data_IF_702822741498
#
_entry.id   IF_702822741498
#
_cell.length_a   1.000
_cell.length_b   1.000
_cell.length_c   1.000
_cell.angle_alpha   90.00
_cell.angle_beta   90.00
_cell.angle_gamma   90.00
#
_symmetry.space_group_name_H-M   'P 1'
#
loop_
_entity.id
_entity.type
_entity.pdbx_description
1 polymer ?
#
# COMPACT_ATOMS: atom_id res chain seq x y z
N UNK A 1 -75.34 -23.31 -66.64
CA UNK A 1 -73.94 -22.99 -67.31
C UNK A 1 -74.00 -21.69 -68.55
N UNK A 2 -73.68 -20.63 -68.61
CA UNK A 2 -73.52 -19.54 -69.05
C UNK A 2 -72.08 -19.94 -69.73
N UNK A 3 -71.85 -20.64 -71.08
CA UNK A 3 -70.36 -20.40 -71.53
C UNK A 3 -70.29 -19.01 -72.46
N UNK A 4 -70.00 -18.12 -71.22
CA UNK A 4 -69.08 -17.39 -72.31
C UNK A 4 -67.55 -17.32 -72.78
N UNK A 5 -68.30 -16.96 -74.41
CA UNK A 5 -67.03 -17.02 -75.37
C UNK A 5 -66.09 -15.94 -75.42
N UNK A 6 -65.29 -15.86 -74.62
CA UNK A 6 -63.69 -14.84 -74.25
C UNK A 6 -62.79 -14.97 -75.76
N UNK A 7 -63.22 -13.94 -76.35
CA UNK A 7 -62.05 -14.08 -77.23
C UNK A 7 -60.97 -12.74 -76.99
N UNK A 8 -60.84 -12.79 -75.79
CA UNK A 8 -59.76 -12.41 -74.91
C UNK A 8 -59.05 -13.46 -74.27
N UNK A 9 -57.46 -13.73 -74.35
CA UNK A 9 -57.00 -14.82 -73.86
C UNK A 9 -55.97 -13.91 -72.35
N UNK A 10 -56.69 -12.46 -72.29
CA UNK A 10 -55.82 -11.49 -71.28
C UNK A 10 -56.94 -10.67 -70.69
N UNK A 11 -56.74 -10.89 -69.29
CA UNK A 11 -57.70 -10.11 -68.56
C UNK A 11 -56.88 -8.95 -67.61
N UNK A 12 -57.86 -8.10 -67.71
CA UNK A 12 -57.95 -6.76 -66.88
C UNK A 12 -56.77 -6.42 -65.59
N UNK A 13 -55.93 -6.33 -65.27
CA UNK A 13 -55.08 -5.98 -64.12
C UNK A 13 -55.75 -5.27 -63.58
N UNK A 14 -56.19 -5.08 -62.17
CA UNK A 14 -56.72 -4.01 -61.61
C UNK A 14 -55.69 -3.77 -60.54
N UNK A 15 -55.13 -2.29 -60.76
CA UNK A 15 -53.73 -1.74 -59.98
C UNK A 15 -54.32 -1.60 -58.98
N UNK A 16 -55.15 -1.43 -58.26
CA UNK A 16 -56.06 -1.02 -57.01
C UNK A 16 -56.03 -2.45 -55.84
N UNK A 17 -55.62 -3.79 -56.92
CA UNK A 17 -55.39 -4.79 -56.11
C UNK A 17 -54.02 -4.73 -55.91
N UNK A 18 -53.21 -4.51 -56.24
CA UNK A 18 -51.75 -4.71 -56.19
C UNK A 18 -51.05 -3.67 -54.84
N UNK A 19 -50.41 -4.09 -53.87
CA UNK A 19 -50.24 -2.83 -53.20
C UNK A 19 -48.64 -2.50 -53.48
N UNK A 20 -48.81 -0.93 -53.55
CA UNK A 20 -47.52 -0.92 -54.18
C UNK A 20 -46.97 0.72 -53.07
N UNK A 21 -47.65 0.44 -51.54
CA UNK A 21 -47.45 1.11 -50.75
C UNK A 21 -46.64 0.37 -49.57
N UNK A 22 -46.61 1.03 -48.20
CA UNK A 22 -45.52 -0.18 -47.38
C UNK A 22 -46.64 -1.22 -46.84
N UNK A 23 -46.52 -2.27 -47.22
CA UNK A 23 -47.07 -3.44 -46.68
C UNK A 23 -46.28 -4.66 -45.47
N UNK A 24 -45.64 -4.24 -45.85
CA UNK A 24 -44.35 -5.03 -44.57
C UNK A 24 -43.27 -4.00 -44.10
N UNK A 25 -43.56 -3.89 -42.71
CA UNK A 25 -42.98 -3.43 -41.82
C UNK A 25 -41.70 -3.51 -41.95
N UNK A 26 -41.14 -2.55 -42.06
CA UNK A 26 -39.48 -2.27 -42.19
C UNK A 26 -39.49 -2.53 -43.59
N UNK A 27 -40.40 -2.81 -44.52
CA UNK A 27 -40.03 -2.84 -46.44
C UNK A 27 -40.81 -1.83 -46.87
N UNK A 28 -39.82 -1.01 -48.03
CA UNK A 28 -40.84 -0.03 -49.12
C UNK A 28 -40.80 -0.92 -50.04
N UNK A 29 -41.98 -0.09 -50.68
CA UNK A 29 -41.83 -0.86 -52.39
C UNK A 29 -40.83 -0.60 -53.64
N UNK A 30 -40.49 -1.47 -54.22
CA UNK A 30 -39.13 -1.22 -54.98
C UNK A 30 -39.71 -1.06 -56.23
N UNK A 31 -39.90 0.13 -56.91
CA UNK A 31 -40.54 0.54 -57.78
C UNK A 31 -39.68 0.09 -59.21
N UNK A 32 -38.60 0.30 -59.20
CA UNK A 32 -37.09 -0.08 -59.59
C UNK A 32 -37.11 -1.99 -60.55
N UNK A 33 -37.13 -2.20 -59.30
CA UNK A 33 -37.13 -4.06 -59.21
C UNK A 33 -38.57 -4.01 -60.08
N UNK A 34 -39.53 -3.88 -59.61
CA UNK A 34 -40.89 -4.56 -59.84
C UNK A 34 -40.93 -4.03 -61.36
N UNK A 35 -40.48 -2.57 -61.65
CA UNK A 35 -40.87 -2.50 -63.00
C UNK A 35 -42.26 -2.07 -63.26
N UNK A 36 -42.74 -2.09 -64.60
CA UNK A 36 -44.18 -1.55 -65.21
C UNK A 36 -44.97 -2.72 -65.21
N UNK A 37 -46.21 -2.57 -64.03
CA UNK A 37 -47.01 -3.42 -64.06
C UNK A 37 -48.23 -3.48 -65.02
N UNK A 38 -48.35 -4.26 -65.42
CA UNK A 38 -48.51 -4.67 -67.05
C UNK A 38 -50.76 -4.34 -66.77
N UNK A 39 -51.24 -3.53 -67.92
CA UNK A 39 -52.32 -3.06 -67.50
C UNK A 39 -53.71 -4.54 -67.51
N UNK A 40 -53.12 -5.72 -68.87
CA UNK A 40 -53.29 -6.78 -68.94
C UNK A 40 -52.54 -7.98 -68.81
N UNK A 41 -52.89 -9.09 -68.17
CA UNK A 41 -52.27 -10.21 -68.25
C UNK A 41 -52.81 -11.25 -68.80
N UNK A 42 -52.44 -12.34 -69.14
CA UNK A 42 -52.38 -13.70 -70.08
C UNK A 42 -52.57 -14.50 -69.15
N UNK A 43 -53.36 -16.13 -69.74
CA UNK A 43 -53.09 -17.02 -68.67
C UNK A 43 -51.73 -17.71 -68.16
N UNK A 44 -51.28 -17.80 -66.83
CA UNK A 44 -50.21 -18.10 -66.35
C UNK A 44 -49.23 -16.77 -65.95
N UNK A 45 -49.53 -15.94 -66.25
CA UNK A 45 -48.60 -14.60 -66.17
C UNK A 45 -48.73 -14.47 -64.60
N UNK A 46 -47.39 -14.20 -64.25
CA UNK A 46 -47.13 -13.65 -63.15
C UNK A 46 -46.80 -12.26 -63.08
N UNK A 47 -47.16 -11.12 -61.93
CA UNK A 47 -46.99 -10.02 -61.77
C UNK A 47 -45.92 -10.09 -60.56
N UNK A 48 -44.86 -9.91 -60.35
CA UNK A 48 -43.64 -9.67 -59.45
C UNK A 48 -43.77 -8.60 -59.17
N UNK A 49 -43.81 -8.34 -57.57
CA UNK A 49 -43.94 -7.19 -57.07
C UNK A 49 -42.93 -7.08 -55.54
N UNK A 50 -41.84 -6.02 -55.68
CA UNK A 50 -40.97 -6.45 -54.66
C UNK A 50 -40.97 -5.55 -54.08
N UNK A 51 -40.52 -5.78 -52.75
CA UNK A 51 -39.88 -4.87 -51.49
C UNK A 51 -38.56 -5.05 -50.95
N UNK A 52 -37.84 -3.90 -50.81
CA UNK A 52 -36.81 -3.58 -50.15
C UNK A 52 -36.84 -3.47 -49.03
N UNK A 53 -35.80 -4.14 -48.18
CA UNK A 53 -35.81 -3.97 -46.61
C UNK A 53 -34.98 -2.32 -46.49
N UNK A 54 -35.69 -1.37 -45.57
CA UNK A 54 -35.26 0.10 -45.29
C UNK A 54 -34.05 -0.02 -44.18
N UNK A 55 -33.07 1.05 -44.06
CA UNK A 55 -32.25 1.12 -43.24
C UNK A 55 -32.79 2.07 -42.02
N UNK A 56 -32.03 1.34 -41.30
CA UNK A 56 -32.62 2.10 -39.61
C UNK A 56 -31.02 2.90 -39.01
N UNK A 57 -31.14 3.51 -38.40
CA UNK A 57 -30.07 3.71 -37.48
C UNK A 57 -30.00 2.82 -36.21
N UNK A 58 -28.93 2.90 -35.45
CA UNK A 58 -28.39 2.25 -34.59
C UNK A 58 -27.16 2.59 -33.81
N UNK A 59 -27.49 2.42 -32.65
CA UNK A 59 -26.37 3.52 -31.71
C UNK A 59 -25.09 2.18 -31.01
N UNK A 60 -23.86 2.50 -30.63
CA UNK A 60 -23.19 1.86 -29.96
C UNK A 60 -22.78 2.39 -28.92
N UNK A 61 -23.20 2.21 -27.83
CA UNK A 61 -23.03 3.32 -26.18
C UNK A 61 -21.96 2.59 -25.63
N UNK A 62 -20.98 3.05 -24.96
CA UNK A 62 -19.93 2.99 -24.39
C UNK A 62 -20.08 3.79 -22.91
N UNK A 63 -19.69 2.34 -21.73
CA UNK A 63 -20.20 2.14 -20.33
C UNK A 63 -18.72 2.18 -19.90
N UNK A 64 -18.65 2.87 -18.77
CA UNK A 64 -16.97 2.89 -17.91
C UNK A 64 -17.52 2.87 -16.34
N UNK A 65 -17.57 1.72 -16.21
CA UNK A 65 -18.02 2.00 -14.25
C UNK A 65 -19.66 1.80 -14.62
N UNK A 66 -20.67 1.68 -15.47
CA UNK A 66 -22.03 2.21 -15.46
C UNK A 66 -22.33 3.24 -15.99
N UNK A 67 -21.18 4.57 -16.33
CA UNK A 67 -21.05 5.74 -16.88
C UNK A 67 -21.21 5.50 -18.37
N UNK A 68 -21.97 6.57 -18.77
CA UNK A 68 -21.95 6.29 -20.28
C UNK A 68 -21.15 7.47 -20.53
N UNK A 69 -20.47 7.11 -21.61
CA UNK A 69 -18.82 8.07 -22.39
C UNK A 69 -19.36 8.62 -23.36
N UNK A 70 -20.64 9.51 -23.61
CA UNK A 70 -21.02 9.59 -24.97
C UNK A 70 -20.20 10.53 -25.90
N UNK A 71 -18.63 11.23 -25.45
CA UNK A 71 -17.88 11.10 -26.78
C UNK A 71 -17.49 9.84 -27.45
N UNK A 72 -18.04 8.69 -26.80
CA UNK A 72 -17.19 7.41 -27.87
C UNK A 72 -18.73 6.98 -28.66
N UNK A 73 -19.97 7.28 -28.02
CA UNK A 73 -20.77 6.53 -28.79
C UNK A 73 -20.83 6.83 -30.25
N UNK A 74 -21.09 5.56 -30.94
CA UNK A 74 -21.25 5.31 -32.35
C UNK A 74 -22.45 5.22 -33.12
N UNK A 75 -22.89 6.03 -34.38
CA UNK A 75 -23.71 5.59 -35.02
C UNK A 75 -23.76 5.27 -36.54
N UNK A 76 -24.96 4.39 -36.58
CA UNK A 76 -24.44 3.43 -38.26
C UNK A 76 -26.27 3.27 -38.60
N UNK A 77 -25.86 2.65 -39.67
CA UNK A 77 -27.26 2.38 -39.99
C UNK A 77 -26.99 1.09 -40.68
N UNK A 78 -28.03 0.05 -40.49
CA UNK A 78 -27.98 -1.15 -41.14
C UNK A 78 -29.66 -1.82 -41.39
N UNK A 79 -29.77 -2.40 -42.49
CA UNK A 79 -30.94 -3.06 -43.57
C UNK A 79 -32.12 -3.61 -41.74
N UNK A 80 -33.43 -3.55 -42.16
CA UNK A 80 -34.45 -4.15 -41.20
C UNK A 80 -34.26 -5.69 -41.15
N UNK A 81 -34.39 -5.68 -39.90
CA UNK A 81 -33.84 -7.67 -39.60
C UNK A 81 -32.42 -7.85 -40.11
N UNK A 82 -31.87 -7.37 -39.98
CA UNK A 82 -30.53 -7.54 -39.65
C UNK A 82 -30.16 -7.70 -38.61
N UNK A 83 -29.14 -8.78 -38.14
CA UNK A 83 -28.71 -8.96 -37.31
C UNK A 83 -27.13 -8.06 -37.18
N UNK A 84 -26.94 -7.44 -35.77
CA UNK A 84 -25.83 -6.80 -35.66
C UNK A 84 -24.68 -7.54 -34.48
N UNK A 85 -24.07 -7.72 -34.59
CA UNK A 85 -23.09 -8.29 -33.66
C UNK A 85 -21.82 -8.02 -33.35
N UNK A 86 -21.09 -7.37 -34.04
CA UNK A 86 -19.79 -6.36 -34.25
C UNK A 86 -20.14 -4.69 -33.84
N UNK A 87 -18.91 -4.82 -33.00
CA UNK A 87 -19.03 -3.09 -32.56
C UNK A 87 -17.21 -3.34 -32.28
N UNK A 88 -16.77 -1.78 -32.22
CA UNK A 88 -15.23 -1.02 -32.27
C UNK A 88 -15.14 -1.54 -30.60
N UNK A 89 -13.80 -2.00 -30.07
CA UNK A 89 -13.28 -2.10 -28.85
C UNK A 89 -12.73 -0.87 -28.35
N UNK A 90 -13.36 0.03 -27.80
CA UNK A 90 -13.05 1.58 -26.93
C UNK A 90 -12.41 1.40 -25.48
N UNK A 91 -11.94 0.71 -25.69
CA UNK A 91 -11.29 0.19 -24.52
C UNK A 91 -9.91 0.93 -23.76
N UNK A 92 -10.30 1.68 -22.69
CA UNK A 92 -9.29 3.22 -21.46
C UNK A 92 -8.25 2.10 -20.81
N UNK A 93 -7.08 2.81 -21.05
CA UNK A 93 -6.19 2.13 -19.79
C UNK A 93 -6.52 1.96 -18.63
N UNK A 94 -6.32 1.09 -17.54
CA UNK A 94 -7.10 1.22 -16.62
C UNK A 94 -8.32 -0.18 -16.44
N UNK A 95 -9.22 0.16 -17.80
CA UNK A 95 -10.33 -0.70 -17.59
C UNK A 95 -10.32 -2.09 -18.16
N UNK A 96 -11.54 -2.87 -18.00
CA UNK A 96 -11.21 -4.01 -19.19
C UNK A 96 -12.76 -4.28 -19.52
N UNK A 97 -13.02 -4.84 -20.18
CA UNK A 97 -14.33 -5.73 -21.04
C UNK A 97 -14.55 -6.18 -20.06
N UNK A 98 -16.27 -5.91 -19.75
CA UNK A 98 -17.04 -6.88 -18.76
C UNK A 98 -17.72 -7.56 -19.58
N UNK A 99 -18.93 -6.79 -20.54
CA UNK A 99 -20.10 -7.65 -21.41
C UNK A 99 -20.57 -6.48 -22.05
N UNK A 100 -21.19 -7.22 -23.02
CA UNK A 100 -22.08 -6.04 -24.01
C UNK A 100 -23.53 -7.13 -24.39
N UNK A 101 -24.25 -5.82 -25.27
CA UNK A 101 -25.52 -5.95 -25.48
C UNK A 101 -25.66 -6.90 -27.28
N UNK A 102 -24.54 -6.81 -27.30
CA UNK A 102 -24.74 -7.71 -28.80
C UNK A 102 -25.01 -8.99 -28.50
N UNK A 103 -25.74 -9.65 -29.89
CA UNK A 103 -26.26 -9.08 -30.67
C UNK A 103 -27.35 -8.81 -30.61
N UNK A 104 -27.76 -7.31 -31.36
CA UNK A 104 -28.83 -7.13 -31.68
C UNK A 104 -29.72 -7.10 -33.33
N UNK A 105 -31.10 -7.47 -33.21
CA UNK A 105 -31.84 -7.23 -34.52
C UNK A 105 -32.24 -5.88 -34.69
N UNK A 106 -32.14 -5.71 -35.82
CA UNK A 106 -32.54 -4.00 -36.53
C UNK A 106 -33.77 -4.04 -36.38
N UNK A 107 -34.62 -3.24 -35.88
CA UNK A 107 -35.94 -2.72 -35.68
C UNK A 107 -36.79 -1.60 -36.62
N UNK A 108 -37.57 -1.42 -37.05
CA UNK A 108 -37.99 -0.12 -37.06
C UNK A 108 -38.08 1.17 -35.95
N UNK A 109 -38.13 0.48 -34.51
CA UNK A 109 -38.15 1.64 -33.13
C UNK A 109 -36.05 1.75 -33.04
N UNK A 110 -35.81 3.43 -33.28
CA UNK A 110 -34.52 3.14 -32.53
C UNK A 110 -34.11 3.01 -31.95
N UNK A 111 -35.04 3.51 -30.77
CA UNK A 111 -34.78 3.11 -29.31
C UNK A 111 -34.27 2.10 -28.71
N UNK A 112 -34.62 0.76 -29.39
CA UNK A 112 -34.53 -0.48 -29.49
C UNK A 112 -32.78 -1.14 -29.87
N UNK A 113 -32.54 -0.24 -31.02
CA UNK A 113 -31.58 -0.33 -32.08
C UNK A 113 -30.10 0.07 -31.29
N UNK A 114 -29.60 -0.62 -30.09
CA UNK A 114 -28.52 0.08 -29.17
C UNK A 114 -27.87 -1.30 -28.64
N UNK A 115 -26.71 -1.20 -29.15
CA UNK A 115 -25.58 -1.77 -28.22
C UNK A 115 -24.89 -1.19 -27.12
N UNK A 116 -24.89 -1.71 -25.64
CA UNK A 116 -24.13 -1.03 -24.91
C UNK A 116 -23.12 -1.95 -24.42
N UNK A 117 -22.26 -1.46 -24.61
CA UNK A 117 -20.51 -1.74 -24.44
C UNK A 117 -19.94 -1.44 -22.92
N UNK A 118 -19.81 -2.51 -21.81
CA UNK A 118 -19.90 -2.11 -20.50
C UNK A 118 -18.21 -2.41 -19.98
N UNK A 119 -17.34 -1.81 -19.49
CA UNK A 119 -15.98 -1.74 -19.27
C UNK A 119 -15.76 -1.23 -17.81
N UNK A 120 -15.23 -1.99 -17.13
CA UNK A 120 -14.99 -2.38 -15.44
C UNK A 120 -13.53 -1.74 -15.22
N UNK A 121 -12.73 -1.04 -14.27
CA UNK A 121 -11.74 -0.94 -13.44
C UNK A 121 -11.09 -2.37 -13.56
N UNK A 122 -9.91 -2.58 -14.07
CA UNK A 122 -9.05 -3.97 -13.47
C UNK A 122 -8.07 -3.20 -12.25
N UNK A 123 -7.78 -4.91 -11.84
CA UNK A 123 -7.17 -4.72 -10.42
C UNK A 123 -5.35 -4.59 -11.38
N UNK A 124 -4.62 -3.68 -10.94
CA UNK A 124 -3.18 -3.97 -10.87
C UNK A 124 -2.44 -3.83 -9.28
N UNK A 125 -1.62 -4.47 -9.96
CA UNK A 125 -0.51 -4.90 -8.33
C UNK A 125 0.20 -3.38 -7.86
N UNK A 126 0.00 -3.89 -6.27
CA UNK A 126 0.84 -2.52 -5.80
C UNK A 126 1.51 -3.29 -4.34
N UNK A 127 2.57 -2.70 -4.45
CA UNK A 127 3.69 -2.94 -3.25
C UNK A 127 4.15 -1.98 -1.97
N UNK A 128 3.78 -2.45 -1.02
CA UNK A 128 4.54 -2.20 0.20
C UNK A 128 5.47 -2.24 0.50
N UNK A 129 6.49 -1.56 1.07
CA UNK A 129 7.77 -1.77 1.59
C UNK A 129 8.66 -1.22 2.77
N UNK A 130 8.78 -2.06 4.11
CA UNK A 130 9.08 -1.23 5.34
C UNK A 130 10.54 -1.34 5.50
N UNK A 131 10.99 -0.05 5.88
CA UNK A 131 12.23 -0.18 5.44
C UNK A 131 12.27 0.55 7.53
N UNK A 132 13.55 -0.53 8.04
CA UNK A 132 14.16 -0.05 9.62
C UNK A 132 15.34 0.24 9.89
N UNK A 133 15.40 1.55 10.31
CA UNK A 133 17.28 2.19 10.13
C UNK A 133 17.57 1.92 8.83
N UNK A 134 16.89 2.17 7.73
CA UNK A 134 17.36 2.27 5.98
C UNK A 134 17.38 0.97 5.34
N UNK A 135 16.71 -0.21 6.51
CA UNK A 135 17.24 -1.35 5.57
C UNK A 135 16.03 -1.98 5.49
N UNK A 136 15.32 -2.51 4.51
CA UNK A 136 14.52 -3.12 3.53
C UNK A 136 13.90 -4.55 4.60
N UNK A 137 13.03 -4.78 5.04
CA UNK A 137 11.93 -6.01 5.46
C UNK A 137 11.63 -6.58 4.47
N UNK A 138 12.25 -7.62 4.24
CA UNK A 138 11.45 -7.94 2.62
C UNK A 138 10.84 -9.07 3.05
N UNK A 139 10.99 -9.56 4.71
CA UNK A 139 9.55 -10.41 5.43
C UNK A 139 8.49 -9.80 5.57
N UNK A 140 8.56 -8.10 5.65
CA UNK A 140 7.14 -7.35 5.49
C UNK A 140 6.99 -6.76 4.99
N UNK A 141 7.52 -7.24 3.45
CA UNK A 141 6.79 -6.14 2.37
C UNK A 141 5.65 -7.40 2.35
N UNK A 142 4.63 -6.02 1.31
CA UNK A 142 3.34 -6.66 1.43
C UNK A 142 2.89 -6.29 -0.56
N UNK A 143 2.47 -6.96 -0.80
CA UNK A 143 2.60 -7.27 -2.28
C UNK A 143 1.06 -7.59 -2.84
N UNK A 144 0.09 -6.76 -2.80
CA UNK A 144 -1.41 -6.88 -2.72
C UNK A 144 -1.95 -6.49 -4.12
N UNK A 145 -3.10 -5.98 -4.46
CA UNK A 145 -4.04 -6.00 -5.66
C UNK A 145 -5.02 -4.92 -5.35
N UNK A 146 -5.18 -3.64 -6.26
CA UNK A 146 -6.46 -2.89 -5.93
C UNK A 146 -7.14 -2.57 -7.55
N UNK A 147 -8.44 -1.87 -8.01
CA UNK A 147 -8.76 -1.39 -8.82
C UNK A 147 -8.21 0.42 -9.11
N UNK A 148 -7.97 0.43 -10.58
CA UNK A 148 -7.31 1.06 -10.91
C UNK A 148 -7.78 2.34 -10.68
N UNK A 149 -7.13 3.68 -10.17
CA UNK A 149 -7.84 5.07 -9.77
C UNK A 149 -7.64 4.67 -8.07
N UNK A 150 -8.16 3.35 -7.25
CA UNK A 150 -7.88 3.53 -6.25
C UNK A 150 -7.16 4.13 -4.99
N UNK A 151 -7.32 5.21 -4.47
CA UNK A 151 -6.18 5.69 -3.69
C UNK A 151 -5.96 4.83 -2.27
N UNK A 152 -4.52 4.47 -1.83
CA UNK A 152 -3.97 3.81 -1.19
C UNK A 152 -3.05 4.77 -0.13
N UNK A 153 -3.68 4.95 1.32
CA UNK A 153 -2.85 5.80 2.08
C UNK A 153 -1.94 4.72 2.96
N UNK A 154 -0.59 5.15 3.66
CA UNK A 154 -0.11 4.74 4.54
C UNK A 154 -0.46 4.35 5.63
N UNK A 155 -1.14 5.38 6.35
CA UNK A 155 -2.01 5.04 7.52
C UNK A 155 -2.98 4.12 7.74
N UNK A 156 -3.46 3.28 6.69
CA UNK A 156 -3.96 2.30 6.62
C UNK A 156 -2.67 0.64 6.66
N UNK A 157 -1.75 0.94 6.79
CA UNK A 157 -0.75 0.15 6.69
C UNK A 157 0.46 0.35 7.67
N UNK A 158 0.17 0.41 8.82
CA UNK A 158 1.27 0.96 10.02
C UNK A 158 1.01 -0.33 11.18
N UNK A 159 0.66 -1.13 10.46
CA UNK A 159 0.62 -2.59 11.13
C UNK A 159 1.91 -3.58 11.61
N UNK A 160 2.75 -2.80 10.88
CA UNK A 160 4.27 -3.51 11.17
C UNK A 160 5.03 -2.73 11.57
N UNK A 161 4.49 -1.56 12.45
CA UNK A 161 5.66 -1.02 13.53
C UNK A 161 6.02 -2.08 14.99
N UNK A 162 7.73 -2.16 14.95
CA UNK A 162 8.14 -3.02 15.91
C UNK A 162 8.76 -2.44 16.98
N UNK A 163 8.48 -3.27 18.15
CA UNK A 163 9.18 -2.14 19.16
C UNK A 163 10.59 -1.54 19.41
N UNK A 164 10.33 -0.38 19.64
CA UNK A 164 11.52 0.03 19.45
C UNK A 164 11.53 0.92 18.55
N UNK A 165 11.11 1.03 17.40
CA UNK A 165 11.09 1.83 16.09
C UNK A 165 9.79 2.66 16.28
N UNK A 166 10.64 3.67 15.76
CA UNK A 166 9.20 4.86 15.41
C UNK A 166 8.98 5.13 13.71
N UNK A 167 8.12 5.70 13.74
CA UNK A 167 7.49 6.03 12.51
C UNK A 167 8.39 7.04 11.48
N UNK A 168 8.82 7.77 10.41
CA UNK A 168 9.53 8.90 10.04
C UNK A 168 9.07 9.66 9.05
N UNK A 169 9.27 8.71 7.77
CA UNK A 169 8.05 8.91 6.53
C UNK A 169 7.53 7.99 5.89
N UNK A 170 6.81 8.02 4.85
CA UNK A 170 6.03 7.34 3.78
C UNK A 170 6.17 7.78 2.33
N UNK A 171 7.12 7.71 1.62
CA UNK A 171 7.40 7.66 0.34
C UNK A 171 6.75 7.59 -0.75
N UNK A 172 5.79 7.98 -1.85
CA UNK A 172 4.98 7.46 -2.81
C UNK A 172 3.67 7.01 -2.35
N UNK A 173 3.02 7.78 -0.85
CA UNK A 173 1.66 7.84 -0.09
C UNK A 173 1.45 9.58 -0.30
N UNK A 174 -0.06 9.71 -0.64
CA UNK A 174 -0.85 8.56 -1.19
C UNK A 174 -0.83 8.37 -2.41
N UNK A 175 -0.79 6.88 -2.52
CA UNK A 175 -0.54 6.21 -4.10
C UNK A 175 -2.02 5.88 -4.60
N UNK A 176 -2.37 6.50 -5.53
CA UNK A 176 -3.24 6.29 -6.76
C UNK A 176 -2.68 5.27 -7.35
N UNK A 177 -3.65 4.39 -7.57
CA UNK A 177 -3.12 2.63 -8.63
C UNK A 177 -3.37 3.14 -9.82
N UNK A 178 -2.41 2.82 -10.40
CA UNK A 178 -2.29 3.35 -11.98
C UNK A 178 -1.98 1.76 -13.08
N UNK A 179 -1.83 1.53 -14.15
CA UNK A 179 -1.37 0.62 -14.73
C UNK A 179 0.02 0.40 -14.65
N UNK A 180 0.43 1.15 -14.43
CA UNK A 180 1.99 0.95 -14.30
C UNK A 180 2.63 0.45 -12.78
N UNK A 181 2.41 -1.24 -12.86
CA UNK A 181 2.49 -1.56 -11.24
C UNK A 181 3.93 -1.47 -10.70
N UNK A 182 4.87 -1.16 -11.83
CA UNK A 182 6.15 -0.75 -10.98
C UNK A 182 6.15 0.12 -10.22
N UNK A 183 5.53 1.35 -10.53
CA UNK A 183 5.42 2.66 -10.17
C UNK A 183 4.12 2.52 -8.53
N UNK A 184 3.29 1.60 -8.78
CA UNK A 184 2.82 1.16 -7.89
C UNK A 184 3.31 0.71 -6.36
N UNK A 185 3.94 1.42 -5.90
CA UNK A 185 4.83 1.47 -4.48
C UNK A 185 4.71 2.78 -3.73
N UNK A 186 4.56 2.30 -2.40
CA UNK A 186 5.02 2.68 -1.11
C UNK A 186 5.66 2.42 -0.30
N UNK A 187 6.89 3.23 0.30
CA UNK A 187 7.91 3.03 0.79
C UNK A 187 7.78 3.42 2.62
N UNK A 188 7.51 2.68 3.04
CA UNK A 188 7.51 2.87 4.82
C UNK A 188 8.88 3.16 5.51
N UNK A 189 8.80 4.57 6.43
CA UNK A 189 10.27 4.30 6.68
C UNK A 189 10.27 4.22 8.10
N UNK A 190 11.13 3.37 9.40
CA UNK A 190 11.31 3.10 10.67
C UNK A 190 12.39 3.78 11.09
N UNK A 191 12.58 4.17 12.07
CA UNK A 191 13.77 4.20 12.65
C UNK A 191 14.20 3.85 13.98
N UNK A 192 15.12 3.04 14.66
CA UNK A 192 15.43 2.81 16.44
C UNK A 192 15.49 4.41 17.24
N UNK A 193 14.63 4.27 17.97
CA UNK A 193 14.02 5.14 19.64
C UNK A 193 15.30 5.17 20.22
N UNK A 194 15.68 6.65 20.78
CA UNK A 194 16.77 6.31 21.55
C UNK A 194 16.25 6.15 23.04
N UNK A 195 17.23 5.08 23.63
CA UNK A 195 16.71 5.06 25.06
C UNK A 195 17.85 4.97 26.01
N UNK A 196 17.92 5.93 26.66
CA UNK A 196 18.41 6.10 28.04
C UNK A 196 19.17 4.63 28.84
N UNK A 197 20.71 4.42 29.18
CA UNK A 197 21.02 3.62 30.38
C UNK A 197 21.98 4.53 31.49
N UNK A 198 22.00 3.97 32.32
CA UNK A 198 22.57 4.15 33.31
C UNK A 198 23.91 3.32 33.99
N UNK A 199 25.00 4.27 34.02
CA UNK A 199 26.29 3.51 34.96
C UNK A 199 26.15 3.32 36.23
N UNK A 200 25.99 2.60 37.12
CA UNK A 200 25.94 2.60 38.15
C UNK A 200 27.69 2.36 39.18
N UNK A 201 28.21 3.39 39.87
CA UNK A 201 29.46 2.71 40.58
C UNK A 201 28.70 2.72 42.36
N UNK A 202 29.27 1.82 42.23
CA UNK A 202 29.35 1.06 44.04
C UNK A 202 30.14 0.44 44.43
N UNK A 203 30.76 1.65 46.09
CA UNK A 203 32.33 1.42 46.58
C UNK A 203 31.48 0.18 47.82
N UNK A 204 32.63 -0.56 48.29
CA UNK A 204 32.03 -1.62 49.30
C UNK A 204 30.69 -1.90 49.05
N UNK A 205 29.98 -2.20 47.96
CA UNK A 205 28.54 -2.66 48.17
C UNK A 205 27.13 -1.63 48.08
N UNK A 206 28.27 -0.02 48.30
CA UNK A 206 26.98 1.05 48.75
C UNK A 206 27.35 1.80 47.17
N UNK A 207 26.28 2.14 46.80
CA UNK A 207 26.40 2.92 45.51
C UNK A 207 26.67 4.35 46.02
N UNK A 208 27.34 4.83 44.95
CA UNK A 208 28.01 6.29 44.46
C UNK A 208 26.45 7.23 43.77
N UNK A 209 26.07 7.38 44.45
CA UNK A 209 25.01 8.57 43.24
C UNK A 209 25.23 9.99 42.66
N UNK A 210 26.40 10.27 43.15
CA UNK A 210 27.22 11.81 42.48
C UNK A 210 28.18 11.06 40.84
N UNK A 211 28.89 9.90 41.08
CA UNK A 211 29.09 9.07 40.31
C UNK A 211 28.58 8.59 39.28
N UNK A 212 26.96 8.28 39.12
CA UNK A 212 26.03 7.48 38.36
C UNK A 212 26.21 8.61 37.39
N UNK A 213 26.09 7.65 36.34
CA UNK A 213 26.37 8.50 34.70
C UNK A 213 25.15 8.13 33.83
N UNK A 214 24.37 8.83 33.33
CA UNK A 214 22.93 8.45 32.27
C UNK A 214 23.63 8.92 31.00
N UNK A 215 23.32 7.89 30.05
CA UNK A 215 23.67 8.06 28.65
C UNK A 215 22.21 7.81 27.80
N UNK A 216 22.57 7.93 27.12
CA UNK A 216 21.16 7.17 25.76
C UNK A 216 22.19 7.17 24.03
N UNK A 217 21.65 5.82 23.86
CA UNK A 217 21.81 5.24 22.25
C UNK A 217 20.58 4.61 22.05
N UNK A 218 20.56 4.03 20.72
CA UNK A 218 19.64 3.95 19.86
C UNK A 218 19.48 2.24 20.38
N UNK A 219 18.01 1.87 19.97
CA UNK A 219 17.12 0.78 20.79
C UNK A 219 18.24 -0.66 19.76
N UNK A 220 18.27 -1.77 20.55
CA UNK A 220 19.39 -2.67 19.94
C UNK A 220 20.83 -2.25 19.53
N UNK A 221 21.40 -1.65 20.02
CA UNK A 221 22.62 -1.14 20.32
C UNK A 221 23.54 -1.92 21.44
N UNK A 222 24.76 -2.20 21.16
CA UNK A 222 25.00 -3.00 22.52
C UNK A 222 26.23 -1.95 23.11
N UNK A 223 26.45 -1.46 24.18
CA UNK A 223 27.53 -1.03 25.06
C UNK A 223 28.10 -1.57 25.73
N UNK A 224 29.49 -1.87 25.39
CA UNK A 224 30.82 -2.94 25.65
C UNK A 224 31.61 -2.57 26.94
N UNK A 225 31.51 -1.12 27.25
CA UNK A 225 32.37 -0.83 28.24
C UNK A 225 32.24 0.68 28.84
N UNK A 226 32.32 1.39 29.83
CA UNK A 226 31.74 2.06 31.06
C UNK A 226 33.55 2.95 31.15
N UNK A 227 33.28 4.14 31.72
CA UNK A 227 34.24 4.90 32.19
C UNK A 227 34.71 4.39 33.96
N UNK A 228 35.61 4.23 33.53
CA UNK A 228 36.22 3.84 35.10
C UNK A 228 36.57 4.89 36.00
N UNK A 229 36.13 4.70 37.11
CA UNK A 229 36.34 5.93 38.42
C UNK A 229 36.81 5.30 39.51
N UNK A 230 37.32 4.37 39.47
CA UNK A 230 38.10 4.01 40.62
C UNK A 230 38.68 5.29 41.52
N UNK A 231 38.43 5.16 43.04
CA UNK A 231 38.80 5.97 43.93
C UNK A 231 40.24 5.37 44.33
N UNK A 232 41.11 6.37 45.06
CA UNK A 232 42.57 5.94 45.66
C UNK A 232 41.63 5.31 46.87
N UNK A 233 42.42 4.01 47.48
CA UNK A 233 41.93 3.27 48.10
C UNK A 233 40.87 2.05 47.92
N UNK A 234 40.74 1.96 46.88
CA UNK A 234 39.58 1.47 45.93
C UNK A 234 40.48 0.63 44.71
N UNK A 235 39.87 -0.62 44.58
CA UNK A 235 40.23 -1.63 43.40
C UNK A 235 39.13 -1.89 42.42
N UNK A 236 39.16 -2.42 41.45
CA UNK A 236 38.05 -3.19 40.74
C UNK A 236 37.91 -4.10 41.56
N UNK A 237 36.26 -4.39 41.29
CA UNK A 237 35.85 -6.31 42.07
C UNK A 237 35.45 -6.78 40.67
N UNK A 238 34.64 -6.27 40.35
CA UNK A 238 33.63 -6.57 39.17
C UNK A 238 32.82 -5.85 38.26
N UNK A 239 32.06 -6.09 36.94
CA UNK A 239 30.84 -5.24 35.98
C UNK A 239 30.31 -6.46 36.12
N UNK A 240 28.58 -5.87 36.08
CA UNK A 240 27.62 -6.47 36.04
C UNK A 240 26.46 -5.94 34.68
N UNK A 241 25.85 -6.17 33.48
CA UNK A 241 24.93 -5.89 32.73
C UNK A 241 26.19 -5.39 31.33
N UNK A 242 27.10 -5.82 31.46
CA UNK A 242 28.26 -5.81 30.30
C UNK A 242 28.42 -7.33 29.49
N UNK A 243 27.95 -7.47 28.44
CA UNK A 243 27.67 -6.55 27.54
C UNK A 243 26.18 -5.94 27.45
N UNK A 244 25.65 -4.57 27.36
CA UNK A 244 24.62 -4.48 27.95
C UNK A 244 24.16 -4.14 26.22
N UNK A 245 22.80 -4.65 26.01
CA UNK A 245 21.83 -4.75 24.49
C UNK A 245 20.56 -3.76 25.09
N UNK A 246 20.65 -2.58 24.83
CA UNK A 246 20.16 -1.02 24.93
C UNK A 246 18.10 -1.87 24.86
N UNK A 247 17.08 -1.97 25.89
CA UNK A 247 16.25 -2.13 25.59
C UNK A 247 14.76 -0.76 25.97
N UNK A 248 13.97 -0.85 25.05
CA UNK A 248 12.86 -0.21 25.21
C UNK A 248 12.54 0.55 26.86
N UNK A 249 12.46 -0.58 27.52
CA UNK A 249 12.14 -0.58 29.59
C UNK A 249 13.80 0.17 30.03
N UNK A 250 14.18 1.35 29.89
CA UNK A 250 15.08 1.96 30.23
C UNK A 250 15.73 1.37 31.69
N UNK A 251 14.40 1.01 32.69
CA UNK A 251 15.10 0.44 34.34
C UNK A 251 15.77 -1.08 33.81
N UNK A 252 16.12 -1.24 32.90
CA UNK A 252 16.93 -2.83 32.57
C UNK A 252 18.23 -2.52 31.75
N UNK A 253 18.00 -1.00 31.43
CA UNK A 253 19.92 -0.84 30.65
C UNK A 253 20.34 -0.50 31.91
N UNK A 254 20.77 -0.78 32.49
CA UNK A 254 22.02 -0.40 33.58
C UNK A 254 23.14 -1.19 33.80
N UNK A 255 24.10 -0.80 33.88
CA UNK A 255 25.71 -1.62 33.86
C UNK A 255 25.76 -1.23 35.41
N UNK A 256 26.65 -2.18 36.16
CA UNK A 256 26.93 -1.96 37.84
C UNK A 256 28.73 -1.80 38.13
N UNK A 257 29.27 -1.12 38.09
CA UNK A 257 30.69 -1.33 38.47
C UNK A 257 31.03 -1.55 40.08
N UNK A 258 31.59 -2.42 40.97
CA UNK A 258 31.91 -2.25 41.90
C UNK A 258 33.27 -2.33 42.09
N UNK A 259 33.79 -1.50 43.27
CA UNK A 259 34.94 -1.35 43.08
C UNK A 259 34.87 -1.76 44.96
N UNK A 260 35.74 -2.10 45.90
CA UNK A 260 36.04 -2.87 47.04
C UNK A 260 37.71 -2.32 47.70
N UNK A 261 37.74 -1.82 48.91
CA UNK A 261 38.96 -1.47 49.58
C UNK A 261 40.07 -2.36 48.97
N UNK A 262 41.18 -1.37 48.24
CA UNK A 262 42.41 -1.88 48.54
C UNK A 262 43.09 -2.28 49.88
N UNK A 263 42.75 -3.33 50.44
CA UNK A 263 43.83 -3.69 51.06
C UNK A 263 45.40 -3.40 51.38
N UNK A 264 46.31 -3.63 49.58
CA UNK A 264 47.62 -3.16 49.91
C UNK A 264 47.95 -1.99 49.85
N UNK A 265 47.34 -0.78 50.06
CA UNK A 265 47.07 0.59 50.37
C UNK A 265 47.03 0.82 51.41
N UNK A 266 47.21 -0.19 52.90
CA UNK A 266 46.59 0.02 54.38
C UNK A 266 48.32 0.35 54.47
N UNK A 267 48.93 0.93 55.35
CA UNK A 267 50.47 1.46 56.13
C UNK A 267 49.73 1.64 57.20
N UNK A 268 50.64 1.08 58.50
CA UNK A 268 50.83 1.17 59.55
C UNK A 268 51.68 2.31 60.22
N UNK A 269 50.71 2.68 61.15
CA UNK A 269 51.22 4.40 61.55
C UNK A 269 51.70 4.11 63.37
N UNK A 270 52.99 4.14 63.44
CA UNK A 270 53.42 3.79 65.13
C UNK A 270 53.45 4.97 65.72
N UNK A 271 52.61 5.37 66.59
CA UNK A 271 53.40 6.48 67.42
C UNK A 271 53.58 5.95 68.89
N UNK A 272 53.75 7.00 69.66
CA UNK A 272 54.69 6.40 71.20
C UNK A 272 54.05 7.44 72.08
N UNK A 273 53.23 7.41 72.87
CA UNK A 273 52.87 7.87 73.97
C UNK A 273 53.88 8.15 75.36
N UNK A 274 54.63 8.98 75.43
CA UNK A 274 55.24 9.38 76.73
C UNK A 274 54.18 9.87 77.79
N UNK A 275 54.75 9.75 79.09
CA UNK A 275 54.59 10.41 80.24
C UNK A 275 55.35 10.68 81.18
N UNK A 276 54.91 12.21 81.75
CA UNK A 276 55.73 12.99 82.58
C UNK A 276 55.31 13.13 84.24
N UNK A 277 56.22 12.98 84.55
CA UNK A 277 55.96 13.23 86.15
C UNK A 277 57.00 14.75 86.53
N UNK A 278 56.32 15.64 86.94
CA UNK A 278 57.04 16.80 87.10
C UNK A 278 58.19 17.35 86.40
N UNK A 279 57.73 16.83 85.32
CA UNK A 279 58.59 17.56 83.96
C UNK A 279 59.33 16.03 83.47
N UNK A 280 59.56 15.19 84.20
CA UNK A 280 60.98 14.31 84.26
C UNK A 280 59.66 12.77 83.49
N UNK A 281 60.72 12.24 82.24
CA UNK A 281 59.54 11.07 81.65
C UNK A 281 59.81 9.92 82.40
N UNK A 282 58.81 9.30 82.60
CA UNK A 282 58.28 8.27 83.23
C UNK A 282 58.55 7.23 81.95
N UNK A 283 59.82 6.48 81.75
CA UNK A 283 59.95 5.78 80.68
C UNK A 283 59.90 4.19 80.42
N UNK A 284 59.36 4.12 81.76
CA UNK A 284 58.69 2.59 81.89
C UNK A 284 57.33 2.73 81.56
N UNK A 285 56.62 3.35 81.51
CA UNK A 285 55.16 3.74 81.76
C UNK A 285 54.86 3.96 79.77
N UNK A 286 56.12 3.94 78.84
CA UNK A 286 55.90 4.44 77.68
C UNK A 286 55.59 2.95 76.79
N UNK A 287 54.38 3.81 76.21
CA UNK A 287 53.37 2.84 75.34
C UNK A 287 53.58 3.04 74.05
N UNK A 288 54.22 2.14 72.96
CA UNK A 288 54.07 2.56 71.63
C UNK A 288 52.73 1.69 71.05
N UNK A 289 52.29 2.41 69.84
CA UNK A 289 51.10 2.08 69.71
C UNK A 289 50.92 1.57 68.02
N UNK A 290 50.41 0.65 67.37
CA UNK A 290 50.40 0.85 66.19
C UNK A 290 48.55 0.60 65.62
N UNK A 291 48.89 1.17 64.59
CA UNK A 291 47.31 1.53 64.05
C UNK A 291 47.65 1.33 62.37
N UNK A 292 46.40 0.64 61.73
CA UNK A 292 46.66 0.61 60.53
C UNK A 292 45.30 1.59 60.01
N UNK A 293 46.22 2.68 58.92
CA UNK A 293 45.61 3.66 57.98
C UNK A 293 45.69 3.37 56.88
N UNK A 294 44.77 3.53 56.04
CA UNK A 294 44.53 3.82 54.51
C UNK A 294 45.07 5.45 53.63
N UNK A 295 46.19 4.66 53.17
CA UNK A 295 46.82 5.96 52.26
C UNK A 295 46.26 6.58 51.03
N UNK A 296 45.55 7.93 51.86
CA UNK A 296 45.12 8.83 50.97
C UNK A 296 45.81 10.19 50.55
N UNK A 297 46.16 10.11 48.95
CA UNK A 297 47.05 11.17 48.81
C UNK A 297 45.95 12.35 48.73
N UNK A 298 46.40 13.31 49.77
CA UNK A 298 45.78 14.57 50.23
C UNK A 298 46.96 15.46 48.81
N UNK A 299 46.21 15.71 47.61
CA UNK A 299 46.74 16.76 47.16
C UNK A 299 46.26 18.11 47.76
N UNK A 300 47.12 18.72 48.74
CA UNK A 300 47.36 19.64 49.28
C UNK A 300 47.64 20.82 48.05
N UNK A 301 46.60 21.53 47.85
CA UNK A 301 47.45 22.66 46.73
C UNK A 301 48.07 24.22 48.30
N UNK A 302 49.37 24.02 47.70
CA UNK A 302 49.97 25.43 48.27
C UNK A 302 49.49 26.49 47.44
#
# INVERSE_FOLDING_TARGET
TKQIWVNDTKVTVEKSDINTTDKYEGFSFDADTTGVIPDTIGNDGVIRVYYVSNEYEYTVEYYFDDVIDNSKTDTFKAKYNTQVNTYADKKEPGYKFERATAPITITTDASKNVIRVYYVKDWFKYTINYYYDGVIDTSATVVDKAAFGTTIKYSDKMDKLKEGFKFVSADGSPLVISVNEAANVINIHYVSGTYTYTVEYYYDGIIDTEKTEKSATKYNSVVNDYTDKCDTGYKFEKVEGLPLTIATDESKNVIRVYYVKDESQKKNVTYTVKYFKDGTEVTEDQQTKTDTVWVMLHLIWL
#
